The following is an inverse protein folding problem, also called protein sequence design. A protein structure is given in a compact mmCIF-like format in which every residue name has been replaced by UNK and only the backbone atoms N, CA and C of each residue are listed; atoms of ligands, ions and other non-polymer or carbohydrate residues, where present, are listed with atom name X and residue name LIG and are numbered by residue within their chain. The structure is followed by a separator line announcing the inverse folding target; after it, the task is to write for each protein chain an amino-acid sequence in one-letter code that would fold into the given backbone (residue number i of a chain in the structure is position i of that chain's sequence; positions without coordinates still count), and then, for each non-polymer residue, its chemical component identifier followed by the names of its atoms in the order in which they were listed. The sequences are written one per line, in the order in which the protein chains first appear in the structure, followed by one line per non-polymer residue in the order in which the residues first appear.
data_IF_223177103700
#
_entry.id   IF_223177103700
#
_cell.length_a   1.000
_cell.length_b   1.000
_cell.length_c   1.000
_cell.angle_alpha   90.00
_cell.angle_beta   90.00
_cell.angle_gamma   90.00
#
_symmetry.space_group_name_H-M   'P 1'
#
loop_
_entity.id
_entity.type
_entity.pdbx_description
1 polymer ?
#
# COMPACT_ATOMS: atom_id res chain seq x y z
N UNK A 1 21.21 -7.00 9.14
CA UNK A 1 21.07 -5.39 8.78
C UNK A 1 19.62 -5.64 9.91
N UNK A 2 20.07 -4.98 11.09
CA UNK A 2 18.78 -4.38 11.98
C UNK A 2 17.20 -4.30 11.04
N UNK A 3 15.88 -4.49 11.74
CA UNK A 3 14.67 -4.50 11.39
C UNK A 3 14.84 -3.09 10.97
N UNK A 4 14.88 -2.24 11.92
CA UNK A 4 14.77 -0.63 12.45
C UNK A 4 15.87 -0.01 10.87
N UNK A 5 16.74 -0.69 10.95
CA UNK A 5 17.69 0.38 9.64
C UNK A 5 17.06 -0.37 8.28
N UNK A 6 16.13 -1.36 8.19
CA UNK A 6 15.53 -2.00 7.43
C UNK A 6 14.24 -1.16 7.11
N UNK A 7 13.31 -0.72 7.83
CA UNK A 7 12.26 0.31 8.26
C UNK A 7 12.72 1.69 7.84
N UNK A 8 14.28 2.46 8.05
CA UNK A 8 14.33 3.39 7.99
C UNK A 8 15.22 3.54 6.18
N UNK A 9 15.38 2.46 5.38
CA UNK A 9 15.88 2.50 3.78
C UNK A 9 14.54 2.38 3.49
N UNK A 10 13.96 1.84 4.11
CA UNK A 10 12.67 1.63 3.03
C UNK A 10 11.50 2.79 2.90
N UNK A 11 11.28 3.59 4.39
CA UNK A 11 11.03 4.27 4.49
C UNK A 11 11.77 5.64 3.30
N UNK A 12 12.74 5.93 3.64
CA UNK A 12 13.95 6.31 2.63
C UNK A 12 13.51 6.49 0.80
N UNK A 13 13.64 5.12 0.33
CA UNK A 13 13.22 4.96 -0.85
C UNK A 13 11.85 5.21 -1.06
N UNK A 14 11.20 4.75 -0.01
CA UNK A 14 9.43 4.92 -0.72
C UNK A 14 9.16 6.25 -0.69
N UNK A 15 10.06 7.70 0.11
CA UNK A 15 9.49 8.78 0.28
C UNK A 15 10.05 9.75 -1.31
N UNK A 16 11.43 8.51 -1.49
CA UNK A 16 11.95 9.06 -3.00
C UNK A 16 11.28 8.81 -4.17
N UNK A 17 10.23 7.55 -3.60
CA UNK A 17 9.27 7.42 -4.81
C UNK A 17 8.31 8.06 -4.76
N UNK A 18 8.03 8.63 -3.80
CA UNK A 18 6.66 9.61 -3.50
C UNK A 18 7.06 10.75 -4.26
N UNK A 19 7.81 11.55 -4.22
CA UNK A 19 8.11 12.66 -4.87
C UNK A 19 7.99 12.52 -6.10
N UNK A 20 9.33 11.14 -6.45
CA UNK A 20 9.73 11.67 -7.94
C UNK A 20 8.19 11.05 -8.93
N UNK A 21 7.35 9.79 -8.17
CA UNK A 21 5.96 9.23 -8.89
C UNK A 21 4.79 10.53 -8.76
N UNK A 22 4.67 11.42 -8.01
CA UNK A 22 3.73 12.02 -7.77
C UNK A 22 2.57 12.38 -8.80
N UNK A 23 3.55 13.16 -9.95
CA UNK A 23 2.56 13.23 -11.29
C UNK A 23 1.60 12.01 -11.82
N UNK A 24 2.84 11.25 -11.60
CA UNK A 24 2.58 9.48 -12.49
C UNK A 24 1.30 9.27 -11.77
N UNK A 25 1.23 9.04 -10.37
CA UNK A 25 0.07 8.62 -9.75
C UNK A 25 -1.36 9.38 -10.13
N UNK A 26 -0.84 10.57 -10.41
CA UNK A 26 -2.44 11.37 -10.28
C UNK A 26 -2.71 11.36 -11.90
N UNK A 27 -1.91 11.22 -12.40
CA UNK A 27 -1.62 10.81 -14.34
C UNK A 27 -2.62 9.80 -14.41
N UNK A 28 -2.20 8.51 -13.51
CA UNK A 28 -3.10 7.14 -14.12
C UNK A 28 -4.33 7.24 -13.42
N UNK A 29 -4.69 7.97 -12.34
CA UNK A 29 -5.79 8.69 -11.80
C UNK A 29 -6.92 9.33 -13.03
N UNK A 30 -6.49 10.46 -13.50
CA UNK A 30 -6.90 10.95 -14.92
C UNK A 30 -7.29 10.50 -16.24
N UNK A 31 -6.24 9.11 -16.20
CA UNK A 31 -6.70 8.32 -17.27
C UNK A 31 -7.88 7.85 -16.93
N UNK A 32 -9.05 7.77 -17.63
CA UNK A 32 -10.40 7.30 -17.92
C UNK A 32 -10.02 6.68 -19.06
N UNK A 33 -10.24 5.62 -19.50
CA UNK A 33 -10.22 5.21 -21.04
C UNK A 33 -11.65 5.96 -21.47
N UNK A 34 -12.48 5.65 -20.89
CA UNK A 34 -13.92 6.09 -21.57
C UNK A 34 -13.64 7.88 -21.93
N UNK A 35 -12.72 8.45 -20.62
CA UNK A 35 -13.00 10.13 -21.08
C UNK A 35 -11.51 10.46 -20.80
N UNK A 36 -10.77 10.26 -22.06
CA UNK A 36 -9.30 11.45 -22.19
C UNK A 36 -8.98 12.39 -21.65
N UNK A 37 -8.40 12.42 -20.50
CA UNK A 37 -8.03 14.05 -19.57
C UNK A 37 -8.33 14.90 -20.47
N UNK A 38 -8.73 15.83 -20.67
CA UNK A 38 -9.00 17.24 -21.94
C UNK A 38 -8.21 18.19 -20.84
N UNK A 39 -6.70 17.60 -20.69
CA UNK A 39 -5.83 18.46 -20.19
C UNK A 39 -4.99 19.19 -21.31
N UNK A 40 -4.85 20.30 -21.46
CA UNK A 40 -4.52 21.01 -23.22
C UNK A 40 -2.95 20.79 -22.94
N UNK A 41 -2.75 20.96 -21.55
CA UNK A 41 -1.24 20.78 -20.75
C UNK A 41 -0.77 20.02 -19.89
N UNK A 42 -0.33 18.82 -20.15
CA UNK A 42 -0.77 17.63 -19.24
C UNK A 42 0.60 18.21 -18.55
N UNK A 43 2.14 18.58 -18.86
CA UNK A 43 2.99 19.81 -18.29
C UNK A 43 2.57 20.73 -17.16
N UNK A 44 1.71 21.70 -17.54
CA UNK A 44 1.28 22.32 -16.57
C UNK A 44 0.53 21.89 -15.15
N UNK A 45 -0.08 20.78 -15.80
CA UNK A 45 -1.07 19.79 -14.62
C UNK A 45 0.12 19.37 -13.49
N UNK A 46 1.11 18.80 -14.37
CA UNK A 46 2.06 18.03 -13.37
C UNK A 46 3.36 18.91 -12.40
N UNK A 47 3.36 20.11 -13.21
CA UNK A 47 3.78 21.81 -12.52
C UNK A 47 2.99 21.71 -11.20
N UNK A 48 1.72 22.39 -11.51
CA UNK A 48 0.97 23.16 -10.70
C UNK A 48 0.95 21.58 -9.33
N UNK A 49 0.59 20.99 -9.75
CA UNK A 49 0.74 19.45 -8.92
C UNK A 49 2.16 19.11 -7.68
N UNK A 50 2.67 19.49 -8.29
CA UNK A 50 4.34 19.50 -7.58
C UNK A 50 4.56 20.56 -7.05
N UNK A 51 4.22 21.39 -7.16
CA UNK A 51 4.49 23.11 -6.48
C UNK A 51 3.41 22.60 -5.31
N UNK A 52 2.27 22.42 -5.37
CA UNK A 52 1.15 22.05 -4.19
C UNK A 52 1.77 21.36 -3.33
N UNK A 53 2.36 20.18 -3.79
CA UNK A 53 3.29 19.00 -3.05
C UNK A 53 4.61 19.56 -2.16
N UNK A 54 4.99 20.43 -3.14
CA UNK A 54 6.36 20.89 -2.03
C UNK A 54 6.03 22.11 -1.51
N UNK A 55 4.90 22.52 -1.65
CA UNK A 55 4.25 23.66 -0.62
C UNK A 55 4.01 23.02 0.61
N UNK A 56 3.89 21.61 0.95
CA UNK A 56 3.60 20.77 1.74
C UNK A 56 3.86 18.99 2.26
N UNK A 57 5.07 19.51 2.56
CA UNK A 57 6.39 17.84 2.08
C UNK A 57 5.90 16.80 3.18
N UNK A 58 4.72 17.68 4.65
CA UNK A 58 4.29 16.48 5.56
C UNK A 58 3.31 15.06 5.06
N UNK A 59 2.42 15.60 4.23
CA UNK A 59 1.67 14.96 3.55
C UNK A 59 2.73 13.52 2.48
N UNK A 60 3.42 14.11 1.59
CA UNK A 60 4.09 12.91 0.86
C UNK A 60 4.90 12.21 1.84
N UNK A 61 5.54 12.55 3.05
CA UNK A 61 6.19 11.81 3.92
C UNK A 61 5.46 10.98 4.58
N UNK A 62 4.19 11.69 5.48
CA UNK A 62 3.54 10.75 6.04
C UNK A 62 2.86 9.94 5.21
N UNK A 63 2.75 9.69 3.78
CA UNK A 63 2.33 8.39 2.55
C UNK A 63 3.74 7.65 2.74
N UNK A 64 4.66 7.77 2.93
CA UNK A 64 6.10 7.09 2.62
C UNK A 64 5.46 6.17 4.03
N UNK A 65 5.38 6.09 5.01
CA UNK A 65 5.27 5.49 6.47
C UNK A 65 4.97 3.88 6.10
N UNK A 66 3.52 3.67 5.55
CA UNK A 66 3.15 1.77 5.03
C UNK A 66 4.33 1.33 4.62
N UNK A 67 5.16 2.02 3.94
CA UNK A 67 6.37 0.94 3.08
C UNK A 67 7.16 1.02 4.59
N UNK A 68 7.61 2.00 5.15
CA UNK A 68 8.84 1.49 6.18
C UNK A 68 7.96 0.15 7.22
N UNK A 69 6.67 0.61 7.80
CA UNK A 69 6.07 -0.40 8.48
C UNK A 69 6.07 -1.67 8.13
N UNK A 70 6.19 -2.46 6.54
CA UNK A 70 6.38 -2.92 5.68
C UNK A 70 7.62 -3.84 5.85
N UNK A 71 8.68 -3.30 5.11
CA UNK A 71 9.92 -4.15 5.57
C UNK A 71 10.28 -3.98 6.78
N UNK A 72 10.18 -3.00 7.67
CA UNK A 72 9.76 -3.43 9.03
C UNK A 72 9.69 -4.40 9.91
N UNK A 73 8.07 -4.72 9.44
CA UNK A 73 7.33 -6.37 9.94
C UNK A 73 8.32 -7.41 9.21
N UNK A 74 8.25 -7.15 8.06
CA UNK A 74 9.19 -8.51 7.34
C UNK A 74 10.65 -8.57 7.95
N UNK A 75 11.49 -8.07 7.98
CA UNK A 75 12.57 -8.38 8.73
C UNK A 75 12.46 -9.09 10.13
N UNK A 76 11.59 -8.47 10.62
CA UNK A 76 11.24 -8.91 11.74
C UNK A 76 11.24 -9.93 12.41
N UNK A 77 9.92 -10.82 11.71
CA UNK A 77 9.70 -11.45 11.45
C UNK A 77 10.64 -12.33 10.52
N UNK A 78 11.99 -12.46 10.37
CA UNK A 78 13.06 -12.96 9.84
C UNK A 78 12.72 -13.55 8.28
N UNK A 79 11.61 -12.42 7.93
CA UNK A 79 11.52 -12.89 6.59
C UNK A 79 10.43 -14.19 6.16
N UNK A 80 10.61 -14.11 4.65
CA UNK A 80 9.86 -15.46 4.48
C UNK A 80 8.06 -15.05 4.41
N UNK A 81 7.18 -16.00 4.71
CA UNK A 81 5.95 -15.89 4.45
C UNK A 81 5.90 -15.32 6.26
N UNK A 82 6.36 -15.71 6.92
CA UNK A 82 6.03 -15.14 8.43
C UNK A 82 6.24 -13.84 8.44
N UNK A 83 6.95 -12.86 7.78
CA UNK A 83 8.02 -11.76 7.10
C UNK A 83 6.34 -10.97 6.30
N UNK A 84 6.41 -11.78 5.25
CA UNK A 84 5.54 -11.25 4.35
C UNK A 84 3.77 -11.02 4.95
N UNK A 85 3.49 -12.32 5.39
CA UNK A 85 1.99 -11.75 6.69
C UNK A 85 2.35 -10.47 7.95
N UNK A 86 3.46 -10.70 8.69
CA UNK A 86 3.83 -9.58 9.60
C UNK A 86 3.82 -7.88 9.48
N UNK A 87 4.86 -7.86 7.56
CA UNK A 87 4.92 -7.01 7.22
C UNK A 87 3.83 -6.42 5.91
N UNK A 88 2.77 -7.41 5.25
CA UNK A 88 1.65 -7.11 5.06
C UNK A 88 0.42 -6.18 6.25
N UNK A 89 0.63 -6.72 7.39
CA UNK A 89 -0.64 -6.64 8.63
C UNK A 89 -0.15 -4.84 9.36
N UNK A 90 1.33 -4.87 9.48
CA UNK A 90 1.88 -3.51 9.73
C UNK A 90 1.58 -2.42 8.34
N UNK A 91 1.94 -2.64 7.28
CA UNK A 91 1.34 -1.62 6.28
C UNK A 91 -0.24 -1.48 5.91
N UNK A 92 -0.64 -1.93 5.84
CA UNK A 92 -2.14 -2.32 6.16
C UNK A 92 -3.23 -1.10 7.25
N UNK A 93 -2.28 -1.58 8.82
CA UNK A 93 -2.64 -0.68 9.86
C UNK A 93 -2.04 0.50 9.63
N UNK A 94 -1.10 0.70 9.32
CA UNK A 94 -0.20 2.05 9.12
C UNK A 94 -1.02 2.99 7.87
N UNK A 95 -1.45 2.17 6.97
CA UNK A 95 -1.84 3.00 5.81
C UNK A 95 -3.46 3.19 6.16
N UNK A 96 -4.14 2.92 7.18
CA UNK A 96 -5.60 2.86 7.21
C UNK A 96 -5.11 4.23 8.79
N UNK A 97 -4.23 3.73 9.78
CA UNK A 97 -3.79 5.20 10.33
C UNK A 97 -3.63 6.70 9.51
N UNK A 98 -2.83 6.70 8.52
CA UNK A 98 -2.42 7.63 7.82
C UNK A 98 -3.41 8.04 7.22
N UNK A 99 -4.54 7.23 6.67
CA UNK A 99 -5.54 7.74 5.81
C UNK A 99 -6.23 8.47 6.73
N UNK A 100 -6.55 7.98 7.89
CA UNK A 100 -7.55 8.35 9.02
C UNK A 100 -6.93 9.89 9.39
N UNK A 101 -5.56 10.17 9.62
CA UNK A 101 -4.85 11.24 10.26
C UNK A 101 -5.11 12.09 8.60
N UNK A 102 -5.20 11.84 7.90
CA UNK A 102 -5.26 12.75 6.58
C UNK A 102 -6.39 13.39 6.31
N UNK A 103 -7.51 12.82 6.58
CA UNK A 103 -9.14 12.69 5.68
C UNK A 103 -9.32 13.68 7.67
N UNK A 104 -9.20 13.64 8.67
CA UNK A 104 -9.31 14.38 10.13
C UNK A 104 -8.66 15.95 9.73
N UNK A 105 -7.38 15.90 9.13
CA UNK A 105 -6.89 17.07 9.23
C UNK A 105 -7.03 17.87 8.01
N UNK A 106 -7.40 17.30 6.67
CA UNK A 106 -7.92 18.29 5.75
C UNK A 106 -10.02 18.65 6.00
N UNK A 107 -10.13 18.88 6.99
CA UNK A 107 -11.21 19.11 7.59
C UNK A 107 -12.51 18.37 7.38
N UNK A 108 -12.25 16.97 7.52
CA UNK A 108 -13.10 15.40 7.13
C UNK A 108 -14.60 15.82 7.36
N UNK A 109 -15.43 14.67 8.08
CA UNK A 109 -17.04 14.72 8.12
C UNK A 109 -17.32 15.64 8.82
N UNK A 110 -18.41 16.00 9.07
CA UNK A 110 -19.27 16.75 9.89
C UNK A 110 -18.98 16.28 11.44
N UNK A 111 -18.74 15.29 11.58
CA UNK A 111 -18.46 14.85 13.01
C UNK A 111 -17.07 16.07 13.66
N UNK A 112 -16.11 15.79 12.78
CA UNK A 112 -15.24 16.49 13.49
C UNK A 112 -14.85 18.10 13.06
N UNK A 113 -15.77 18.65 12.18
CA UNK A 113 -15.85 19.91 12.39
C UNK A 113 -16.25 20.89 13.59
N UNK A 114 -16.60 20.09 14.70
CA UNK A 114 -16.81 21.00 15.88
C UNK A 114 -15.44 20.74 16.79
N UNK A 115 -14.19 19.97 16.21
CA UNK A 115 -12.77 19.84 16.78
C UNK A 115 -12.00 20.53 15.86
N UNK A 116 -12.44 20.71 14.27
CA UNK A 116 -11.42 21.44 13.22
C UNK A 116 -12.01 23.11 14.20
N UNK A 117 -13.29 23.49 14.53
CA UNK A 117 -12.85 24.77 14.96
C UNK A 117 -12.21 25.29 16.38
N UNK A 118 -11.50 24.04 16.89
CA UNK A 118 -10.39 24.09 17.47
C UNK A 118 -9.23 23.45 16.81
N UNK A 119 -8.68 24.76 15.74
CA UNK A 119 -7.59 24.34 14.77
C UNK A 119 -6.76 23.42 15.51
N UNK A 120 -6.48 22.34 14.90
CA UNK A 120 -5.61 21.54 15.01
C UNK A 120 -4.29 22.09 14.82
N UNK A 121 -3.15 22.30 15.68
CA UNK A 121 -1.87 22.66 15.29
C UNK A 121 -0.91 22.26 14.73
N UNK A 122 -1.07 20.67 14.89
CA UNK A 122 -0.34 19.86 13.92
C UNK A 122 -0.63 18.65 13.73
N UNK A 123 0.11 17.63 13.19
CA UNK A 123 -0.54 16.06 13.12
C UNK A 123 -0.24 15.63 14.40
N UNK A 124 0.65 15.70 15.67
CA UNK A 124 0.38 15.09 16.81
C UNK A 124 -0.59 15.62 17.60
N UNK A 125 -1.26 16.75 17.55
CA UNK A 125 -2.13 17.33 18.28
C UNK A 125 -3.44 16.62 17.60
N UNK A 126 -3.79 16.43 16.06
CA UNK A 126 -4.62 16.35 15.48
C UNK A 126 -4.95 14.85 15.84
N UNK A 127 -3.60 13.60 16.67
CA UNK A 127 -3.24 12.81 17.20
C UNK A 127 -3.78 12.05 18.06
N UNK A 128 -2.78 13.50 19.06
CA UNK A 128 -3.52 12.77 20.70
C UNK A 128 -5.41 13.73 21.47
N UNK A 129 -5.60 14.68 20.65
CA UNK A 129 -7.35 15.05 20.75
C UNK A 129 -7.94 14.33 20.05
N UNK A 130 -7.96 13.19 18.77
CA UNK A 130 -8.55 12.58 18.31
C UNK A 130 -8.78 11.15 19.02
N UNK A 131 -7.81 10.67 19.49
CA UNK A 131 -7.32 9.67 20.87
C UNK A 131 -7.95 9.88 21.59
N UNK A 132 -7.97 10.63 22.07
CA UNK A 132 -8.30 11.41 23.09
C UNK A 132 -10.11 10.94 23.55
N UNK A 133 -10.77 12.24 22.68
CA UNK A 133 -11.92 12.29 21.77
C UNK A 133 -13.04 10.74 21.10
N UNK A 134 -12.02 10.09 20.47
CA UNK A 134 -13.03 8.94 19.65
C UNK A 134 -12.33 7.54 19.91
N UNK A 135 -11.10 7.61 21.27
CA UNK A 135 -10.35 6.71 21.20
C UNK A 135 -8.99 5.94 19.93
N UNK A 136 -8.02 5.33 20.42
CA UNK A 136 -7.05 5.17 19.98
C UNK A 136 -7.11 4.34 18.53
N UNK A 137 -8.05 3.45 18.92
CA UNK A 137 -8.78 2.55 17.64
C UNK A 137 -9.52 2.98 17.03
N UNK A 138 -10.31 4.38 16.94
CA UNK A 138 -10.98 4.98 15.88
C UNK A 138 -10.16 5.66 14.39
N UNK A 139 -8.70 5.43 14.68
CA UNK A 139 -7.71 5.42 13.22
C UNK A 139 -7.92 4.47 12.79
N UNK A 140 -8.08 2.87 13.23
CA UNK A 140 -8.12 2.00 12.24
C UNK A 140 -9.01 1.18 11.63
N UNK A 141 -10.39 2.37 11.35
CA UNK A 141 -11.61 1.52 10.68
C UNK A 141 -11.31 0.67 9.69
N UNK A 142 -11.74 -0.59 9.58
CA UNK A 142 -11.43 -1.56 8.67
C UNK A 142 -9.73 -1.82 8.12
N UNK A 143 -9.20 -1.80 9.19
CA UNK A 143 -7.60 -2.11 9.01
C UNK A 143 -6.89 -3.29 9.13
N UNK A 144 -8.19 -4.23 9.42
CA UNK A 144 -8.09 -6.41 8.95
C UNK A 144 -8.00 -5.74 7.62
N UNK A 145 -9.29 -5.43 7.05
CA UNK A 145 -9.76 -5.48 5.72
C UNK A 145 -8.26 -4.97 4.43
N UNK A 146 -8.05 -4.08 5.35
CA UNK A 146 -6.42 -3.60 4.34
C UNK A 146 -5.39 -3.68 4.52
N UNK A 147 -5.58 -4.76 5.38
CA UNK A 147 -4.17 -5.43 5.80
C UNK A 147 -4.27 -7.21 4.85
N UNK A 148 -5.26 -7.10 4.71
CA UNK A 148 -5.41 -8.60 4.24
C UNK A 148 -5.22 -8.45 2.82
N UNK A 149 -5.40 -7.54 2.03
CA UNK A 149 -5.22 -6.82 0.63
C UNK A 149 -3.59 -6.62 0.54
N UNK A 150 -3.09 -6.15 1.85
CA UNK A 150 -1.55 -5.91 2.04
C UNK A 150 -0.72 -6.76 1.93
N UNK A 151 -1.29 -8.13 3.06
CA UNK A 151 -0.54 -9.21 2.88
C UNK A 151 -0.92 -9.90 1.27
N UNK A 152 -1.49 -10.02 0.38
CA UNK A 152 -1.86 -10.50 -0.54
C UNK A 152 -1.06 -9.45 -1.72
N UNK A 153 -0.84 -8.15 -1.63
CA UNK A 153 -0.60 -7.00 -2.11
C UNK A 153 1.37 -6.70 -2.18
N UNK A 154 1.85 -6.86 -1.32
CA UNK A 154 2.81 -6.84 -0.68
C UNK A 154 4.07 -7.42 0.20
N UNK A 155 3.56 -8.64 0.88
CA UNK A 155 3.61 -9.42 1.55
C UNK A 155 4.28 -10.06 0.98
N UNK A 156 3.13 -11.11 0.20
CA UNK A 156 3.39 -12.21 -1.04
C UNK A 156 4.56 -11.68 -2.24
N UNK A 157 4.69 -10.64 -2.21
CA UNK A 157 5.83 -10.56 -3.62
C UNK A 157 7.08 -9.85 -2.76
N UNK A 158 7.07 -9.93 -1.36
CA UNK A 158 8.35 -9.63 -0.93
C UNK A 158 8.71 -10.98 -0.59
N UNK A 159 8.13 -11.96 0.22
CA UNK A 159 8.21 -13.42 0.23
C UNK A 159 9.28 -13.75 -1.12
N UNK A 160 8.36 -13.64 -2.09
CA UNK A 160 8.50 -14.24 -3.91
C UNK A 160 10.18 -13.44 -3.82
N UNK A 161 10.40 -12.28 -3.86
CA UNK A 161 11.58 -11.36 -4.42
C UNK A 161 12.74 -12.10 -4.06
N UNK A 162 12.54 -12.21 -2.19
CA UNK A 162 13.74 -12.84 -1.32
C UNK A 162 14.05 -13.71 -1.51
N UNK A 163 13.59 -14.71 -2.64
CA UNK A 163 13.96 -15.71 -3.65
C UNK A 163 14.86 -15.37 -4.99
N UNK A 164 14.82 -13.94 -5.03
CA UNK A 164 15.07 -13.91 -6.78
C UNK A 164 16.53 -12.81 -6.33
N UNK A 165 17.67 -13.11 -5.74
CA UNK A 165 18.82 -12.17 -6.05
C UNK A 165 18.86 -12.16 -7.69
N UNK A 166 18.96 -10.43 -8.09
CA UNK A 166 19.67 -9.68 -8.79
C UNK A 166 20.22 -8.70 -8.30
N UNK A 167 21.78 -8.78 -9.36
CA UNK A 167 22.78 -7.37 -8.64
C UNK A 167 22.40 -6.02 -9.36
N UNK A 168 21.44 -6.23 -10.85
CA UNK A 168 21.13 -5.11 -11.30
C UNK A 168 19.85 -4.25 -11.09
N UNK A 169 19.93 -2.91 -10.56
CA UNK A 169 18.51 -2.43 -10.70
C UNK A 169 17.29 -2.22 -11.52
N UNK A 170 17.96 -2.50 -12.77
CA UNK A 170 16.66 -2.72 -13.53
C UNK A 170 16.16 -3.82 -13.47
N UNK A 171 17.14 -4.91 -13.50
CA UNK A 171 16.06 -6.22 -12.81
C UNK A 171 15.46 -6.40 -11.91
N UNK A 172 15.59 -5.82 -10.64
CA UNK A 172 14.93 -6.08 -9.50
C UNK A 172 13.96 -4.93 -10.01
N UNK A 173 14.13 -3.98 -10.91
CA UNK A 173 12.89 -3.08 -10.82
C UNK A 173 12.23 -3.90 -11.44
N UNK A 174 12.42 -4.93 -12.53
CA UNK A 174 11.67 -5.55 -13.22
C UNK A 174 10.91 -6.60 -12.89
N UNK A 175 11.85 -7.49 -12.33
CA UNK A 175 10.84 -8.61 -10.97
C UNK A 175 9.96 -8.17 -10.00
N UNK A 176 9.98 -6.73 -9.51
CA UNK A 176 9.47 -6.69 -8.52
C UNK A 176 7.99 -6.29 -9.09
N UNK A 177 8.18 -5.42 -10.30
CA UNK A 177 6.89 -4.88 -11.17
C UNK A 177 6.18 -6.25 -11.63
N UNK A 178 6.91 -7.12 -12.02
CA UNK A 178 5.93 -8.15 -12.39
C UNK A 178 5.06 -9.33 -11.23
N UNK A 179 6.05 -9.31 -10.10
CA UNK A 179 5.52 -10.49 -9.12
C UNK A 179 4.26 -9.64 -8.76
N UNK A 180 4.31 -8.21 -8.51
CA UNK A 180 3.59 -7.27 -7.48
C UNK A 180 2.40 -6.83 -8.79
N UNK A 181 2.55 -7.04 -9.87
CA UNK A 181 1.55 -6.60 -10.94
C UNK A 181 0.79 -7.81 -10.98
N UNK A 182 1.16 -9.38 -11.19
CA UNK A 182 0.79 -10.43 -11.39
C UNK A 182 -0.22 -10.60 -9.77
N UNK A 183 0.02 -10.73 -8.81
CA UNK A 183 -0.71 -10.63 -7.60
C UNK A 183 -1.64 -9.71 -7.48
N UNK A 184 -1.21 -8.03 -7.88
CA UNK A 184 -2.70 -6.95 -8.12
C UNK A 184 -3.72 -7.63 -9.11
N UNK A 185 -3.40 -8.66 -9.89
CA UNK A 185 -4.06 -8.86 -10.95
C UNK A 185 -5.01 -9.93 -10.43
N UNK A 186 -4.57 -11.02 -10.03
CA UNK A 186 -4.95 -12.05 -8.93
C UNK A 186 -6.14 -11.90 -7.90
N UNK A 187 -5.54 -11.01 -6.95
CA UNK A 187 -5.99 -10.89 -5.95
C UNK A 187 -7.15 -9.52 -6.21
N UNK A 188 -7.56 -8.91 -7.44
CA UNK A 188 -8.19 -8.15 -7.52
C UNK A 188 -9.43 -7.92 -7.03
N UNK A 189 -10.04 -9.24 -7.10
CA UNK A 189 -11.28 -10.27 -6.86
C UNK A 189 -11.60 -9.48 -5.45
N UNK A 190 -10.73 -10.19 -4.50
CA UNK A 190 -10.73 -9.75 -3.29
C UNK A 190 -10.56 -8.68 -2.65
N UNK A 191 -9.72 -7.55 -3.48
CA UNK A 191 -10.04 -5.95 -3.26
C UNK A 191 -10.87 -5.38 -3.58
N UNK A 192 -11.55 -5.82 -4.63
CA UNK A 192 -12.54 -4.90 -5.07
C UNK A 192 -13.94 -5.11 -4.38
N UNK A 193 -13.74 -6.37 -3.56
CA UNK A 193 -14.68 -7.18 -2.50
C UNK A 193 -14.96 -5.77 -1.40
N UNK A 194 -13.32 -6.39 -0.66
CA UNK A 194 -12.82 -5.29 0.47
C UNK A 194 -13.37 -4.11 0.73
N UNK A 195 -12.75 -3.44 -1.20
CA UNK A 195 -12.90 -2.03 -0.81
C UNK A 195 -14.54 -1.01 -0.84
N UNK A 196 -15.40 -2.04 -1.37
CA UNK A 196 -16.77 -1.73 -1.76
C UNK A 196 -17.35 -1.71 -0.08
N UNK A 197 -16.92 -2.93 0.57
CA UNK A 197 -17.02 -3.08 2.23
C UNK A 197 -16.73 -2.03 2.81
N UNK A 198 -15.61 -1.24 2.59
CA UNK A 198 -14.68 -0.38 3.16
C UNK A 198 -15.64 1.03 2.82
N UNK A 199 -16.88 1.16 2.48
CA UNK A 199 -17.49 2.69 2.33
C UNK A 199 -17.27 3.46 3.62
N UNK A 200 -17.23 4.49 3.36
CA UNK A 200 -16.17 5.79 4.54
C UNK A 200 -17.49 6.46 5.12
N UNK A 201 -18.70 5.50 5.31
CA UNK A 201 -19.35 5.77 6.90
C UNK A 201 -18.40 5.36 8.00
N UNK A 202 -17.49 6.07 8.63
CA UNK A 202 -16.74 6.04 9.99
C UNK A 202 -17.43 5.39 11.04
N UNK A 203 -17.67 3.99 10.47
CA UNK A 203 -18.35 2.86 11.43
C UNK A 203 -17.83 2.89 12.75
N UNK A 204 -16.39 3.45 13.29
CA UNK A 204 -15.77 4.04 14.59
C UNK A 204 -16.20 5.28 14.90
N UNK A 205 -17.28 5.07 15.68
CA UNK A 205 -17.50 6.36 16.67
C UNK A 205 -17.29 5.83 17.57
N UNK A 206 -16.24 6.85 18.66
CA UNK A 206 -16.18 6.49 20.04
C UNK A 206 -15.51 5.40 20.06
N UNK A 207 -14.75 4.57 19.43
CA UNK A 207 -13.72 2.97 19.86
C UNK A 207 -13.10 3.34 20.90
N UNK A 208 -13.30 3.33 21.99
CA UNK A 208 -13.10 2.89 23.30
C UNK A 208 -12.54 1.66 23.74
N UNK A 209 -13.23 0.67 23.30
CA UNK A 209 -13.45 -0.62 23.49
C UNK A 209 -12.74 -1.89 22.20
N UNK A 210 -11.79 -2.73 23.16
CA UNK A 210 -11.53 -3.61 21.77
C UNK A 210 -12.59 -4.01 21.42
N UNK A 211 -13.51 -4.88 21.76
CA UNK A 211 -14.88 -5.32 22.00
C UNK A 211 -15.74 -4.79 20.70
N UNK A 212 -15.63 -3.39 20.86
CA UNK A 212 -16.35 -2.51 19.29
C UNK A 212 -15.64 -2.51 18.14
N UNK A 213 -14.65 -2.50 18.66
CA UNK A 213 -13.60 -2.59 17.22
C UNK A 213 -13.26 -3.65 16.58
N UNK A 214 -13.38 -4.98 17.26
CA UNK A 214 -13.67 -6.26 16.80
C UNK A 214 -14.96 -6.72 15.91
N UNK A 215 -16.15 -6.11 16.54
CA UNK A 215 -17.41 -6.05 16.03
C UNK A 215 -17.24 -4.97 14.94
N UNK A 216 -16.84 -4.33 14.83
CA UNK A 216 -17.08 -3.07 13.54
C UNK A 216 -15.98 -3.72 12.49
N UNK A 217 -14.78 -4.22 12.80
CA UNK A 217 -14.34 -4.92 11.96
C UNK A 217 -14.95 -6.48 11.18
N UNK A 218 -15.58 -7.25 11.94
CA UNK A 218 -16.20 -8.35 11.60
C UNK A 218 -17.34 -8.03 10.68
N UNK A 219 -18.08 -6.77 11.21
CA UNK A 219 -19.06 -6.16 10.41
C UNK A 219 -18.84 -6.04 8.54
N UNK A 220 -17.13 -5.53 8.62
CA UNK A 220 -16.84 -5.18 6.84
C UNK A 220 -16.58 -6.69 6.45
N UNK A 221 -15.91 -7.58 7.24
CA UNK A 221 -15.98 -9.00 6.45
C UNK A 221 -17.08 -9.34 5.89
N UNK A 222 -17.98 -9.51 7.11
CA UNK A 222 -19.78 -9.91 6.61
C UNK A 222 -20.32 -9.08 5.21
N UNK A 223 -20.12 -7.89 5.78
CA UNK A 223 -20.76 -7.17 4.01
C UNK A 223 -19.87 -7.70 2.89
N UNK A 224 -18.50 -8.21 2.99
CA UNK A 224 -17.94 -8.17 1.82
C UNK A 224 -17.86 -9.78 1.68
N UNK A 225 -18.31 -10.71 2.10
CA UNK A 225 -18.76 -12.08 1.94
C UNK A 225 -20.24 -11.69 1.13
N UNK A 226 -21.25 -10.74 2.03
CA UNK A 226 -22.29 -9.98 1.32
C UNK A 226 -22.30 -9.50 -0.44
N UNK A 227 -20.92 -8.86 -0.51
CA UNK A 227 -20.81 -8.25 -1.99
C UNK A 227 -20.41 -9.19 -2.90
N UNK A 228 -19.49 -10.28 -2.10
CA UNK A 228 -18.90 -11.06 -2.89
C UNK A 228 -19.84 -11.87 -3.27
N UNK A 229 -20.89 -12.46 -2.89
CA UNK A 229 -21.98 -13.19 -3.07
C UNK A 229 -22.86 -12.72 -4.54
N UNK A 230 -23.40 -11.63 -4.06
CA UNK A 230 -24.19 -10.64 -4.91
C UNK A 230 -23.91 -10.51 -6.13
N UNK A 231 -22.39 -9.85 -6.28
CA UNK A 231 -21.18 -9.38 -7.20
C UNK A 231 -21.44 -10.99 -8.68
N UNK A 232 -21.18 -12.12 -7.38
CA UNK A 232 -20.75 -13.13 -7.83
C UNK A 232 -22.30 -13.62 -8.73
N UNK A 233 -23.04 -13.45 -8.16
CA UNK A 233 -24.46 -13.90 -8.95
C UNK A 233 -25.03 -12.63 -9.88
N UNK A 234 -24.98 -11.57 -10.01
CA UNK A 234 -25.17 -10.25 -10.51
C UNK A 234 -24.34 -9.71 -11.96
N UNK A 235 -22.87 -9.12 -10.97
CA UNK A 235 -22.36 -8.51 -11.85
C UNK A 235 -21.39 -9.16 -12.99
N UNK A 236 -21.03 -10.80 -12.23
CA UNK A 236 -19.82 -11.43 -13.41
C UNK A 236 -18.84 -10.93 -13.11
N UNK A 237 -17.88 -11.30 -13.88
CA UNK A 237 -16.45 -10.99 -14.00
C UNK A 237 -15.81 -9.63 -14.31
N UNK A 238 -17.18 -9.24 -15.10
CA UNK A 238 -16.92 -7.53 -14.99
C UNK A 238 -16.51 -6.78 -13.87
N UNK A 239 -17.22 -6.48 -12.82
CA UNK A 239 -16.88 -5.97 -11.80
C UNK A 239 -15.84 -6.72 -11.00
N UNK A 240 -15.34 -7.52 -10.90
CA UNK A 240 -13.92 -8.09 -10.32
C UNK A 240 -12.37 -7.63 -11.56
N UNK A 241 -12.94 -7.83 -12.59
CA UNK A 241 -11.62 -6.98 -13.49
C UNK A 241 -11.73 -5.53 -13.62
N UNK A 242 -13.27 -4.77 -13.45
CA UNK A 242 -13.11 -3.24 -13.11
C UNK A 242 -11.85 -2.59 -12.73
N UNK A 243 -11.17 -1.63 -13.07
CA UNK A 243 -10.39 -0.73 -13.10
C UNK A 243 -9.25 -2.01 -12.44
N UNK A 244 -8.68 -2.73 -12.87
CA UNK A 244 -7.41 -3.93 -12.84
C UNK A 244 -6.32 -3.56 -13.42
N UNK A 245 -6.40 -2.87 -14.52
CA UNK A 245 -5.40 -2.37 -15.61
C UNK A 245 -4.85 -1.23 -14.79
N UNK A 246 -5.60 -0.37 -14.63
CA UNK A 246 -5.55 1.08 -13.98
C UNK A 246 -4.90 0.56 -12.75
N UNK A 247 -5.39 0.03 -11.86
CA UNK A 247 -5.14 -0.76 -10.23
C UNK A 247 -3.65 -0.95 -10.48
N UNK A 248 -3.33 -2.10 -11.05
CA UNK A 248 -2.04 -2.57 -11.17
C UNK A 248 -0.70 -1.80 -11.51
N UNK A 249 -1.16 -0.76 -12.56
CA UNK A 249 -0.24 -0.01 -12.94
C UNK A 249 0.52 1.12 -11.80
N UNK A 250 -0.99 1.71 -11.21
CA UNK A 250 -1.11 2.88 -10.39
C UNK A 250 -0.09 2.04 -8.82
N UNK A 251 -0.38 0.60 -8.89
CA UNK A 251 0.49 0.51 -7.11
C UNK A 251 1.84 -0.42 -7.97
N UNK A 252 2.26 -0.96 -9.02
CA UNK A 252 3.12 -1.87 -8.86
C UNK A 252 4.21 -1.26 -9.83
N UNK A 253 3.82 0.42 -10.44
CA UNK A 253 5.35 0.94 -10.76
C UNK A 253 5.76 1.44 -9.35
N UNK A 254 5.66 2.28 -8.47
CA UNK A 254 5.98 2.40 -6.94
C UNK A 254 6.40 1.82 -6.48
N UNK A 255 5.53 -0.02 -6.37
CA UNK A 255 6.26 -0.74 -5.53
C UNK A 255 7.86 -1.17 -6.55
N UNK A 256 7.77 -1.28 -7.34
CA UNK A 256 9.01 -2.03 -8.17
C UNK A 256 10.28 -0.78 -7.85
N UNK A 257 9.40 0.57 -8.10
CA UNK A 257 10.45 1.66 -8.16
C UNK A 257 11.54 1.53 -6.53
N UNK A 258 9.93 1.67 -5.68
CA UNK A 258 10.66 1.77 -3.98
C UNK A 258 11.48 0.57 -3.77
N UNK A 259 10.98 -1.23 -4.06
CA UNK A 259 11.96 -2.08 -4.00
C UNK A 259 13.68 -1.82 -4.84
N UNK A 260 13.60 -1.40 -5.86
CA UNK A 260 14.63 -1.38 -6.28
C UNK A 260 15.55 -0.42 -5.85
N UNK A 261 14.99 0.81 -5.78
CA UNK A 261 15.55 1.73 -4.83
C UNK A 261 16.23 1.46 -3.52
N UNK A 262 15.33 0.52 -2.65
CA UNK A 262 15.62 0.13 -1.17
C UNK A 262 16.65 -0.98 -1.77
N UNK A 263 17.24 -1.53 -2.36
CA UNK A 263 18.33 -2.49 -2.63
C UNK A 263 19.25 -1.52 -2.81
N UNK A 264 19.26 -0.37 -3.92
CA UNK A 264 20.21 0.18 -4.63
C UNK A 264 20.85 1.09 -3.18
N UNK A 265 20.02 1.58 -2.17
CA UNK A 265 20.86 1.61 -1.04
C UNK A 265 21.27 1.22 -0.06
N UNK A 266 21.22 0.00 -0.85
CA UNK A 266 22.03 -1.03 0.55
C UNK A 266 21.08 -2.10 1.51
N UNK A 267 20.09 -1.87 1.09
CA UNK A 267 18.99 -2.53 1.71
C UNK A 267 18.69 -3.82 0.91
N UNK A 268 18.43 -4.81 2.52
CA UNK A 268 18.70 -6.24 1.99
C UNK A 268 17.12 -6.84 2.97
N UNK A 269 16.28 -7.64 2.21
CA UNK A 269 15.33 -8.27 2.85
C UNK A 269 15.17 -9.68 3.41
N UNK A 270 16.82 -10.00 3.37
CA UNK A 270 17.72 -11.16 3.91
C UNK A 270 17.89 -12.23 2.96
N UNK A 271 18.73 -12.84 3.04
CA UNK A 271 19.41 -14.10 2.34
C UNK A 271 18.22 -15.26 2.64
N UNK A 272 17.92 -15.92 1.87
CA UNK A 272 17.41 -17.34 2.00
C UNK A 272 18.17 -18.23 2.89
N UNK A 273 16.90 -18.19 4.13
CA UNK A 273 17.62 -18.72 5.23
C UNK A 273 17.26 -20.15 5.40
N UNK A 274 17.75 -20.78 4.67
CA UNK A 274 17.54 -22.63 4.96
C UNK A 274 17.13 -23.25 3.67
N UNK A 275 17.54 -23.08 2.63
CA UNK A 275 18.02 -23.96 1.27
C UNK A 275 19.18 -24.16 0.66
N UNK A 276 20.01 -24.86 0.98
CA UNK A 276 21.10 -25.70 0.21
C UNK A 276 20.81 -24.32 -1.29
N UNK A 277 21.77 -23.47 -1.59
CA UNK A 277 21.84 -23.04 -2.69
C UNK A 277 22.56 -24.50 -3.56
N UNK A 278 21.49 -25.12 -4.43
CA UNK A 278 21.95 -25.76 -5.27
C UNK A 278 22.50 -25.09 -6.63
N UNK A 279 23.68 -24.63 -6.55
CA UNK A 279 23.73 -23.77 -8.08
C UNK A 279 23.73 -24.39 -9.22
N UNK A 280 22.29 -24.21 -9.63
CA UNK A 280 21.89 -24.19 -10.83
C UNK A 280 22.00 -23.28 -12.27
N UNK A 281 23.53 -23.69 -11.87
CA UNK A 281 24.71 -22.76 -13.77
C UNK A 281 23.46 -23.36 -14.76
N UNK A 282 22.37 -22.93 -14.86
CA UNK A 282 21.77 -23.21 -16.38
C UNK A 282 22.33 -22.53 -17.27
N UNK A 283 23.62 -23.23 -17.69
CA UNK A 283 24.30 -22.94 -19.09
C UNK A 283 23.59 -23.75 -20.00
N UNK A 284 23.35 -22.58 -21.00
CA UNK A 284 22.74 -22.44 -22.01
C UNK A 284 23.57 -23.13 -23.35
N UNK A 285 23.95 -24.37 -23.01
CA UNK A 285 24.68 -24.80 -23.76
C UNK A 285 23.78 -25.16 -24.75
N UNK A 286 23.56 -24.55 -25.73
CA UNK A 286 22.72 -24.47 -27.17
C UNK A 286 23.35 -25.62 -28.18
N UNK A 287 23.23 -26.78 -27.98
CA UNK A 287 24.28 -28.21 -28.97
C UNK A 287 23.27 -27.39 -29.80
N UNK A 288 24.49 -26.50 -30.78
CA UNK A 288 24.56 -26.83 -32.45
C UNK A 288 24.85 -28.24 -33.09
N UNK A 289 23.96 -29.08 -32.98
CA UNK A 289 24.79 -30.73 -33.88
C UNK A 289 24.42 -30.00 -35.37
N UNK A 290 25.49 -29.34 -36.12
CA UNK A 290 25.95 -30.31 -37.24
C UNK A 290 26.14 -31.27 -37.63
#
# INVERSE_FOLDING_TARGET
MSSVITGALAYGSSAITIFALYPYRDLVKSVNVRHPPRARDLGGYCAARYKGMLGNPSQPLLLAAPHAALYFGYVLAAGGAAGGILGGLLFGYTKTFVRTVAYRMNGGGVRYKKLEQREYSGLLDCVASSAKHYGALSFFPGALAASMVAVLWYGIPLAVLQQSYSRSFGDDLWSAFRIHALMTFLTSPVRNTLRSSMHPSERAGGVHAFRDYAAAEMSVFREAGGVLRSMAREGGLRFFLNDVLRTTFKSSVPFAVTYALFKAMGGSIGLPTGGHYRGGHASRHFSRRI
#
